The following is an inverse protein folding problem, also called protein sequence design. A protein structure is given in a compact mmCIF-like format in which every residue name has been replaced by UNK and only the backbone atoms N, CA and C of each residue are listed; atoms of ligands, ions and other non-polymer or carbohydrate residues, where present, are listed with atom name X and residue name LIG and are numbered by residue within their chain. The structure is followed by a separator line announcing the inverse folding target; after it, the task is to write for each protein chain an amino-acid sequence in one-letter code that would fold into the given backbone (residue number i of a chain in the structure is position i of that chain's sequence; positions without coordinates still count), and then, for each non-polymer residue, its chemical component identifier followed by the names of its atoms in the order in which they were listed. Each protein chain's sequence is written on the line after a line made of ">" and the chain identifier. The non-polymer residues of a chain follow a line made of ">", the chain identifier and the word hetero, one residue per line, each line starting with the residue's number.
data_IF_843231281929
#
_entry.id   IF_843231281929
#
_cell.length_a   1.000
_cell.length_b   1.000
_cell.length_c   1.000
_cell.angle_alpha   90.00
_cell.angle_beta   90.00
_cell.angle_gamma   90.00
#
_symmetry.space_group_name_H-M   'P 1'
#
loop_
_entity.id
_entity.type
_entity.pdbx_description
1 polymer ?
#
# COMPACT_ATOMS: atom_id res chain seq x y z
N UNK A 1 -61.09 33.13 39.08
CA UNK A 1 -60.63 31.96 39.66
C UNK A 1 -59.86 31.41 38.34
N UNK A 2 -58.68 32.25 37.61
CA UNK A 2 -58.13 32.16 36.84
C UNK A 2 -56.82 31.24 36.84
N UNK A 3 -56.31 30.03 36.06
CA UNK A 3 -55.39 29.15 36.73
C UNK A 3 -54.61 29.59 35.42
N UNK A 4 -53.32 29.88 35.27
CA UNK A 4 -52.17 30.12 34.46
C UNK A 4 -51.61 28.70 34.39
N UNK A 5 -51.65 27.95 32.96
CA UNK A 5 -50.54 27.17 33.09
C UNK A 5 -49.29 27.64 32.53
N UNK A 6 -47.93 27.71 32.84
CA UNK A 6 -46.93 27.73 32.42
C UNK A 6 -46.35 26.48 31.90
N UNK A 7 -46.31 26.77 30.50
CA UNK A 7 -45.70 25.62 29.91
C UNK A 7 -44.47 25.86 29.39
N UNK A 8 -43.20 25.01 30.16
CA UNK A 8 -42.07 25.05 30.70
C UNK A 8 -41.56 24.45 28.80
N UNK A 9 -41.10 25.36 27.99
CA UNK A 9 -40.55 24.35 26.63
C UNK A 9 -39.00 24.28 27.11
N UNK A 10 -39.05 22.99 27.38
CA UNK A 10 -37.10 22.41 27.67
C UNK A 10 -37.17 22.33 26.45
N UNK A 11 -36.36 23.24 25.68
CA UNK A 11 -35.01 23.30 24.76
C UNK A 11 -33.80 21.73 25.05
N UNK A 12 -33.86 20.70 24.21
CA UNK A 12 -32.93 19.79 24.69
C UNK A 12 -31.91 20.52 23.48
N UNK A 13 -30.85 20.71 23.72
CA UNK A 13 -29.81 21.07 22.50
C UNK A 13 -28.94 19.97 22.43
N UNK A 14 -29.80 19.09 21.04
CA UNK A 14 -29.05 18.42 20.99
C UNK A 14 -27.61 18.61 20.16
N UNK A 15 -26.41 18.01 21.19
CA UNK A 15 -25.21 18.01 21.09
C UNK A 15 -24.79 16.98 20.01
N UNK A 16 -25.05 17.12 18.52
CA UNK A 16 -24.00 16.16 17.64
C UNK A 16 -22.61 15.74 18.11
N UNK A 17 -22.38 14.52 18.21
CA UNK A 17 -21.11 13.78 18.71
C UNK A 17 -20.26 14.16 17.20
N UNK A 18 -19.40 15.85 17.64
CA UNK A 18 -18.48 15.97 16.18
C UNK A 18 -18.01 14.66 16.01
N UNK A 19 -18.24 14.11 14.77
CA UNK A 19 -17.61 13.27 13.86
C UNK A 19 -15.70 13.42 14.32
N UNK A 20 -15.06 12.64 15.17
CA UNK A 20 -13.72 12.98 14.87
C UNK A 20 -13.46 12.68 13.72
N UNK A 21 -12.56 13.34 13.15
CA UNK A 21 -12.41 12.80 11.47
C UNK A 21 -11.51 12.01 12.01
N UNK A 22 -11.85 10.80 11.14
CA UNK A 22 -10.85 9.37 11.33
C UNK A 22 -10.12 10.01 10.53
N UNK A 23 -8.50 10.05 10.84
CA UNK A 23 -7.15 10.12 10.69
C UNK A 23 -7.14 9.18 9.69
N UNK A 24 -6.82 9.38 8.35
CA UNK A 24 -6.40 8.59 7.13
C UNK A 24 -5.24 7.53 7.20
N UNK A 25 -5.27 6.48 6.83
CA UNK A 25 -4.10 5.56 6.86
C UNK A 25 -3.71 4.85 5.45
N UNK A 26 -2.68 4.98 5.41
CA UNK A 26 -1.98 3.79 4.14
C UNK A 26 -2.79 4.97 2.56
N UNK A 27 -2.70 4.03 1.43
CA UNK A 27 -2.99 5.15 -0.11
C UNK A 27 -4.41 5.76 0.62
N UNK A 28 -4.32 6.92 0.09
CA UNK A 28 -5.27 7.75 -0.16
C UNK A 28 -6.56 7.87 -1.83
N UNK A 29 -5.31 8.18 -2.85
CA UNK A 29 -5.31 7.84 -3.56
C UNK A 29 -4.50 7.51 -4.77
N UNK A 30 -4.75 7.08 -5.97
CA UNK A 30 -3.97 6.89 -7.15
C UNK A 30 -4.60 7.27 -8.37
N UNK A 31 -4.11 8.49 -8.97
CA UNK A 31 -4.54 9.28 -10.65
C UNK A 31 -3.26 8.69 -11.28
N UNK A 32 -2.40 8.14 -11.32
CA UNK A 32 -1.65 7.77 -12.07
C UNK A 32 -1.66 7.40 -13.50
N UNK A 33 -3.06 6.48 -13.42
CA UNK A 33 -3.76 5.88 -14.66
C UNK A 33 -2.96 4.54 -14.27
N UNK A 34 -1.70 3.86 -13.71
CA UNK A 34 -1.18 2.99 -13.61
C UNK A 34 -1.20 2.43 -12.55
N UNK A 35 -0.80 0.46 -12.54
CA UNK A 35 -1.29 -0.13 -11.24
C UNK A 35 0.23 0.13 -10.44
N UNK A 36 -0.42 0.30 -9.43
CA UNK A 36 1.01 0.34 -8.24
C UNK A 36 1.05 -0.98 -7.66
N UNK A 37 2.23 -1.16 -8.29
CA UNK A 37 3.17 -2.54 -7.94
C UNK A 37 4.30 -2.54 -7.28
N UNK A 38 4.57 -1.17 -7.12
CA UNK A 38 5.90 -0.89 -6.44
C UNK A 38 6.13 -0.79 -4.98
N UNK A 39 7.45 -1.33 -4.18
CA UNK A 39 7.09 -0.72 -2.79
C UNK A 39 7.39 0.71 -2.35
N UNK A 40 6.88 1.00 -1.70
CA UNK A 40 7.76 2.48 -1.29
C UNK A 40 7.43 2.25 0.94
N UNK A 41 8.61 2.07 1.14
CA UNK A 41 8.74 1.87 2.69
C UNK A 41 9.11 3.76 3.22
N UNK A 42 8.21 3.85 4.12
CA UNK A 42 8.59 4.94 5.02
C UNK A 42 8.66 4.70 6.39
N UNK A 43 10.20 4.90 6.95
CA UNK A 43 10.25 4.66 8.67
C UNK A 43 10.06 6.11 9.05
N UNK A 44 8.98 6.33 10.08
CA UNK A 44 8.70 7.91 11.17
C UNK A 44 9.03 7.24 12.78
N UNK A 45 9.09 8.46 12.77
CA UNK A 45 9.25 8.55 14.23
C UNK A 45 7.95 8.90 15.05
N UNK A 46 7.15 8.51 16.66
CA UNK A 46 5.81 9.15 16.85
C UNK A 46 6.03 10.10 17.30
N UNK A 47 4.84 11.02 17.38
CA UNK A 47 4.53 12.80 17.77
C UNK A 47 4.22 13.26 16.72
N UNK A 48 4.59 13.14 15.21
CA UNK A 48 3.72 13.74 14.47
C UNK A 48 3.22 12.92 12.80
N UNK A 49 2.25 12.79 12.16
CA UNK A 49 1.70 12.65 11.10
C UNK A 49 1.99 13.02 9.65
N UNK A 50 1.84 12.11 8.90
CA UNK A 50 2.89 12.80 7.51
C UNK A 50 1.76 12.72 6.56
N UNK A 51 1.83 13.32 5.58
CA UNK A 51 1.25 13.39 4.23
C UNK A 51 2.40 12.78 2.72
N UNK A 52 1.91 12.51 2.23
CA UNK A 52 3.08 12.13 1.58
C UNK A 52 2.10 12.01 -0.09
N UNK A 53 2.80 12.84 -1.18
CA UNK A 53 2.49 13.18 -2.21
C UNK A 53 3.59 12.73 -3.38
N UNK A 54 3.27 11.93 -4.04
CA UNK A 54 4.06 11.40 -4.95
C UNK A 54 4.09 12.29 -6.35
N UNK A 55 5.00 13.43 -6.90
CA UNK A 55 5.02 14.48 -7.54
C UNK A 55 5.35 13.82 -9.14
N UNK A 56 4.83 12.89 -10.52
CA UNK A 56 5.76 12.96 -10.98
C UNK A 56 6.85 13.80 -12.01
N UNK A 57 8.14 13.40 -12.19
CA UNK A 57 8.58 14.44 -12.72
C UNK A 57 8.88 15.16 -13.99
N UNK A 58 8.03 14.52 -14.93
CA UNK A 58 7.79 14.97 -16.07
C UNK A 58 6.80 15.44 -16.16
N UNK A 59 5.92 15.13 -15.46
CA UNK A 59 4.46 15.75 -15.69
C UNK A 59 4.08 17.60 -14.63
N UNK A 60 5.07 16.56 -13.68
CA UNK A 60 4.63 18.08 -12.27
C UNK A 60 3.58 18.15 -11.40
N UNK A 61 2.69 17.01 -11.93
CA UNK A 61 1.61 16.51 -11.61
C UNK A 61 1.64 15.57 -10.12
N UNK A 62 0.77 15.57 -9.32
CA UNK A 62 0.81 15.15 -8.01
C UNK A 62 -0.22 13.68 -8.39
N UNK A 63 0.28 12.36 -8.53
CA UNK A 63 -0.02 11.37 -9.14
C UNK A 63 -0.84 10.24 -7.94
N UNK A 64 -0.20 9.99 -6.59
CA UNK A 64 -0.31 9.23 -5.45
C UNK A 64 -0.19 10.27 -4.21
N UNK A 65 -1.13 9.77 -3.19
CA UNK A 65 -1.24 10.55 -2.09
C UNK A 65 -1.58 9.27 -1.24
N UNK A 66 -0.54 9.54 -0.15
CA UNK A 66 -0.30 8.35 1.16
C UNK A 66 -0.61 9.26 2.64
N UNK A 67 -1.08 8.55 3.52
CA UNK A 67 -1.17 9.18 4.82
C UNK A 67 -0.16 8.22 5.90
N UNK A 68 0.63 8.73 6.60
CA UNK A 68 1.65 7.61 7.67
C UNK A 68 1.11 8.44 8.39
N UNK A 69 1.35 7.49 9.23
CA UNK A 69 0.79 7.70 11.21
C UNK A 69 2.15 7.45 11.80
N UNK A 70 2.52 8.33 12.60
CA UNK A 70 3.49 8.80 12.85
C UNK A 70 3.94 7.88 13.88
N UNK A 71 5.67 6.68 13.44
CA UNK A 71 5.85 5.61 14.08
C UNK A 71 5.66 4.48 14.16
N UNK A 72 4.38 4.46 13.14
CA UNK A 72 3.93 3.04 12.50
C UNK A 72 4.73 2.45 11.69
N UNK A 73 4.38 1.34 11.31
CA UNK A 73 4.95 0.44 10.26
C UNK A 73 3.94 1.11 9.20
N UNK A 74 5.04 1.69 8.45
CA UNK A 74 4.29 2.20 6.53
C UNK A 74 4.95 1.48 5.35
N UNK A 75 3.92 0.96 4.51
CA UNK A 75 4.27 0.35 3.32
C UNK A 75 3.51 0.91 2.01
N UNK A 76 3.32 1.65 1.42
CA UNK A 76 2.55 1.49 0.07
C UNK A 76 3.07 0.91 -1.01
N UNK A 77 2.38 0.62 -2.29
CA UNK A 77 2.92 0.43 -3.60
C UNK A 77 2.51 1.46 -4.26
N UNK A 78 3.34 1.40 -5.17
CA UNK A 78 3.39 2.81 -6.06
C UNK A 78 3.56 2.84 -7.67
N UNK A 79 3.14 3.43 -8.57
CA UNK A 79 3.12 3.07 -10.19
C UNK A 79 4.39 3.05 -10.68
N UNK A 80 4.85 2.10 -11.71
CA UNK A 80 6.05 2.62 -12.03
C UNK A 80 6.23 4.41 -12.40
N UNK A 81 7.44 4.79 -12.52
CA UNK A 81 7.82 6.43 -12.79
C UNK A 81 9.39 6.65 -11.84
N UNK A 82 9.21 8.16 -12.45
CA UNK A 82 10.61 8.66 -11.51
C UNK A 82 9.52 9.93 -10.55
N UNK A 83 9.60 9.90 -9.29
CA UNK A 83 8.87 10.96 -8.39
C UNK A 83 9.36 11.77 -7.39
N UNK A 84 9.34 12.68 -7.57
CA UNK A 84 9.65 13.53 -5.71
C UNK A 84 8.90 13.21 -5.12
N UNK A 85 9.24 13.46 -3.69
CA UNK A 85 8.48 12.63 -2.97
C UNK A 85 8.26 13.99 -1.75
N UNK A 86 6.92 14.69 -1.73
CA UNK A 86 6.40 15.63 -0.88
C UNK A 86 5.98 15.44 0.16
N UNK A 87 6.76 15.70 1.02
CA UNK A 87 5.92 15.36 2.46
C UNK A 87 5.30 16.61 3.09
N UNK A 88 4.60 16.61 3.98
CA UNK A 88 3.60 17.63 4.91
C UNK A 88 3.47 16.69 6.04
N UNK A 89 4.07 17.46 7.18
CA UNK A 89 3.71 16.26 8.65
C UNK A 89 3.23 17.44 9.69
N UNK A 90 2.45 17.14 10.77
CA UNK A 90 2.42 17.71 11.71
C UNK A 90 1.23 16.63 12.67
N UNK A 91 0.85 17.62 13.40
CA UNK A 91 -0.37 16.84 14.63
C UNK A 91 -1.61 16.26 14.45
N UNK A 92 -2.21 17.82 14.30
CA UNK A 92 -3.66 18.29 13.87
C UNK A 92 -4.00 18.10 12.42
N UNK A 93 -4.64 17.13 11.82
CA UNK A 93 -4.81 16.56 10.43
C UNK A 93 -6.28 17.58 10.29
N UNK A 94 -6.27 18.27 9.32
CA UNK A 94 -7.38 19.11 9.31
C UNK A 94 -8.14 18.40 7.39
N UNK A 95 -7.82 17.53 7.25
CA UNK A 95 -7.87 17.42 5.73
C UNK A 95 -6.57 17.35 4.65
N UNK A 96 -7.13 16.59 4.01
CA UNK A 96 -5.63 16.97 2.17
C UNK A 96 -5.30 18.43 2.08
N UNK A 97 -6.99 19.23 2.36
CA UNK A 97 -6.73 20.60 1.58
C UNK A 97 -6.08 21.98 2.76
N UNK A 98 -6.01 21.44 4.41
CA UNK A 98 -6.08 22.39 5.40
C UNK A 98 -4.12 21.39 5.92
N UNK A 99 -4.75 20.63 5.68
CA UNK A 99 -2.68 19.81 6.29
C UNK A 99 -3.72 19.42 7.93
N UNK A 100 -2.64 19.62 8.32
CA UNK A 100 -2.32 19.96 9.69
C UNK A 100 -2.05 21.52 10.12
N UNK A 101 -3.17 22.25 9.29
CA UNK A 101 -3.33 23.78 9.63
C UNK A 101 -2.23 24.56 9.71
N UNK A 102 -1.84 25.58 10.32
CA UNK A 102 -0.61 26.99 10.22
C UNK A 102 0.53 26.00 10.62
N UNK A 103 0.93 25.16 11.62
CA UNK A 103 1.96 24.62 11.99
C UNK A 103 2.42 23.54 11.28
N UNK A 104 2.03 22.41 9.75
CA UNK A 104 2.42 22.30 9.38
C UNK A 104 3.77 22.18 8.53
N UNK A 105 4.70 21.09 8.82
CA UNK A 105 6.14 21.47 7.87
C UNK A 105 5.44 20.53 6.68
N UNK A 106 6.60 21.15 5.49
CA UNK A 106 6.44 20.79 4.70
C UNK A 106 8.15 20.42 3.88
N UNK A 107 8.54 19.32 3.26
CA UNK A 107 9.87 19.44 2.62
C UNK A 107 9.63 18.32 1.79
N UNK A 108 10.71 18.37 0.72
CA UNK A 108 10.68 17.60 -0.57
C UNK A 108 11.89 16.25 -0.53
N UNK A 109 11.88 15.42 -0.66
CA UNK A 109 13.11 14.39 -0.66
C UNK A 109 13.83 13.99 -1.98
N UNK A 110 14.88 14.89 -2.02
CA UNK A 110 15.98 14.96 -2.61
C UNK A 110 17.35 13.70 -2.88
N UNK A 111 17.65 13.14 -4.14
CA UNK A 111 16.96 12.72 -4.95
C UNK A 111 15.83 12.34 -5.53
N UNK A 112 14.99 13.13 -6.45
CA UNK A 112 13.70 12.00 -6.92
C UNK A 112 13.90 10.52 -7.16
N UNK A 113 13.22 9.83 -6.80
CA UNK A 113 12.76 8.05 -6.72
C UNK A 113 12.71 7.63 -7.80
N UNK A 114 13.52 6.54 -8.71
CA UNK A 114 12.32 5.64 -9.83
C UNK A 114 12.33 4.01 -9.18
N UNK A 115 10.89 3.96 -9.73
CA UNK A 115 10.33 2.95 -9.71
C UNK A 115 10.34 2.25 -10.83
N UNK A 116 10.72 0.62 -10.56
CA UNK A 116 10.75 0.23 -11.49
C UNK A 116 9.99 -1.19 -11.75
N UNK A 117 9.76 -1.74 -13.27
CA UNK A 117 9.13 -3.14 -12.61
C UNK A 117 10.07 -4.20 -13.69
N UNK A 118 10.67 -5.29 -13.65
CA UNK A 118 11.30 -6.54 -14.07
C UNK A 118 10.58 -7.58 -14.21
N UNK A 119 10.53 -7.91 -15.06
CA UNK A 119 9.98 -9.84 -15.05
C UNK A 119 9.89 -9.99 -13.62
N UNK A 120 11.12 -10.22 -12.96
CA UNK A 120 11.02 -10.70 -11.54
C UNK A 120 11.56 -10.00 -10.55
N UNK A 121 11.70 -8.95 -10.44
CA UNK A 121 12.28 -7.97 -9.71
C UNK A 121 10.89 -6.29 -10.11
N UNK A 122 10.59 -5.79 -8.38
CA UNK A 122 9.92 -4.93 -8.28
C UNK A 122 10.72 -4.08 -7.43
N UNK A 123 11.75 -2.86 -8.21
CA UNK A 123 12.35 -2.01 -7.29
C UNK A 123 11.17 -1.13 -6.94
N UNK A 124 11.67 -0.69 -5.43
CA UNK A 124 11.07 0.11 -5.15
C UNK A 124 12.53 0.78 -4.19
N UNK A 125 11.77 1.66 -3.28
CA UNK A 125 12.82 1.95 -1.72
C UNK A 125 12.22 2.44 -0.46
N UNK A 126 13.01 1.97 0.45
CA UNK A 126 12.80 2.50 2.13
C UNK A 126 13.68 4.10 2.12
N UNK A 127 12.14 4.66 2.73
CA UNK A 127 13.37 6.65 3.22
C UNK A 127 12.90 6.62 4.93
N UNK A 128 14.12 6.83 5.52
CA UNK A 128 13.87 6.61 6.74
C UNK A 128 13.51 8.04 7.51
N UNK A 129 12.73 8.29 7.66
CA UNK A 129 12.90 10.10 7.93
C UNK A 129 12.66 10.17 9.74
N UNK A 130 13.26 9.19 10.14
CA UNK A 130 13.27 8.97 11.56
C UNK A 130 14.32 10.12 12.15
N UNK A 131 15.49 10.43 11.52
CA UNK A 131 16.59 11.45 11.64
C UNK A 131 15.77 12.77 10.54
N UNK A 132 15.05 13.85 10.64
CA UNK A 132 14.84 14.62 9.30
C UNK A 132 16.00 15.37 8.92
N UNK A 133 17.11 15.22 10.23
CA UNK A 133 18.61 16.38 9.98
C UNK A 133 18.98 15.34 8.65
N UNK A 134 19.02 14.11 8.93
CA UNK A 134 19.73 12.92 7.85
C UNK A 134 19.06 12.12 7.10
N UNK A 135 18.22 12.67 6.43
CA UNK A 135 17.09 11.77 5.91
C UNK A 135 18.07 10.11 5.07
N UNK A 136 17.87 9.56 4.93
CA UNK A 136 18.14 8.48 4.25
C UNK A 136 17.51 7.34 3.43
N UNK A 137 17.72 7.16 1.97
CA UNK A 137 17.26 6.45 1.46
C UNK A 137 17.96 5.02 0.85
N UNK A 138 17.09 4.00 0.80
CA UNK A 138 18.07 2.58 0.63
C UNK A 138 17.17 1.74 -0.91
N UNK A 139 17.70 1.46 -1.55
CA UNK A 139 16.81 0.67 -2.31
C UNK A 139 16.38 -0.42 -1.79
N UNK A 140 14.92 -1.02 -2.19
CA UNK A 140 14.16 -2.15 -1.68
C UNK A 140 13.49 -2.64 -2.62
N UNK A 141 14.07 -3.94 -2.63
CA UNK A 141 13.09 -4.59 -3.78
C UNK A 141 12.16 -6.02 -3.17
N UNK A 142 10.90 -6.59 -4.08
CA UNK A 142 10.72 -7.69 -4.07
C UNK A 142 10.98 -8.38 -5.17
N UNK A 143 11.97 -9.47 -5.12
CA UNK A 143 12.25 -10.71 -6.38
C UNK A 143 11.47 -11.66 -6.10
N UNK A 144 10.86 -12.06 -7.28
CA UNK A 144 9.60 -13.32 -7.41
C UNK A 144 10.31 -14.50 -8.26
N UNK A 145 10.10 -15.68 -8.04
CA UNK A 145 10.85 -16.74 -8.39
C UNK A 145 9.40 -18.04 -8.60
N UNK A 146 9.48 -18.50 -9.83
CA UNK A 146 8.60 -19.86 -9.82
C UNK A 146 9.65 -20.71 -9.33
N UNK A 147 8.96 -21.67 -7.97
CA UNK A 147 9.59 -22.66 -7.79
C UNK A 147 8.40 -23.69 -8.41
N UNK A 148 8.99 -25.07 -8.46
CA UNK A 148 8.76 -26.51 -8.66
C UNK A 148 7.69 -26.73 -7.84
N UNK A 149 6.23 -26.91 -7.62
CA UNK A 149 5.45 -27.66 -6.75
C UNK A 149 5.50 -29.16 -7.09
N UNK A 150 6.23 -29.58 -5.82
CA UNK A 150 6.50 -31.26 -5.99
C UNK A 150 5.47 -32.05 -5.76
N UNK A 151 4.51 -31.73 -5.06
CA UNK A 151 3.54 -32.09 -4.96
C UNK A 151 2.46 -32.54 -6.51
N UNK A 152 3.12 -31.59 -7.36
CA UNK A 152 2.02 -31.87 -8.78
C UNK A 152 3.09 -32.80 -9.90
N UNK A 153 3.64 -33.21 -9.41
CA UNK A 153 4.83 -33.97 -10.18
C UNK A 153 5.10 -35.39 -9.44
N UNK A 154 4.72 -35.68 -7.97
CA UNK A 154 4.88 -36.45 -7.53
C UNK A 154 3.23 -37.44 -7.38
N UNK A 155 2.63 -37.47 -8.30
CA UNK A 155 1.66 -37.66 -8.37
C UNK A 155 1.64 -39.61 -8.57
N UNK A 156 1.41 -40.72 -8.21
CA UNK A 156 1.39 -41.99 -8.84
C UNK A 156 1.01 -41.66 -9.77
N UNK A 157 1.75 -42.37 -11.10
CA UNK A 157 1.35 -42.67 -12.41
C UNK A 157 -0.07 -43.48 -12.31
N UNK A 158 -1.37 -43.06 -12.50
CA UNK A 158 -2.38 -44.22 -12.94
C UNK A 158 -1.75 -45.84 -13.52
N UNK A 159 -1.98 -46.69 -12.86
CA UNK A 159 -0.78 -48.09 -13.01
C UNK A 159 -1.36 -48.41 -14.78
N UNK A 160 -0.65 -48.31 -15.72
CA UNK A 160 -0.31 -47.89 -17.19
C UNK A 160 -0.53 -49.61 -17.72
N UNK A 161 -0.75 -50.61 -16.71
CA UNK A 161 -1.37 -51.87 -16.95
C UNK A 161 -1.86 -52.87 -15.68
N UNK A 162 -3.36 -52.98 -15.76
CA UNK A 162 -3.95 -53.67 -14.91
C UNK A 162 -3.28 -55.32 -15.70
N UNK A 163 -2.30 -56.40 -14.98
CA UNK A 163 -2.83 -57.73 -15.37
C UNK A 163 -3.64 -58.45 -15.59
N UNK A 164 -4.14 -58.73 -17.13
CA UNK A 164 -5.61 -59.52 -17.40
C UNK A 164 -6.80 -58.29 -17.32
N UNK A 165 -5.94 -57.21 -18.45
CA UNK A 165 -7.27 -56.55 -19.06
C UNK A 165 -6.76 -55.94 -19.92
N UNK A 166 -7.40 -56.39 -21.45
CA UNK A 166 -6.84 -55.71 -22.55
C UNK A 166 -8.12 -54.13 -22.32
N UNK A 167 -8.00 -53.22 -22.29
CA UNK A 167 -8.32 -52.02 -21.92
C UNK A 167 -7.75 -51.07 -23.41
N UNK A 168 -8.72 -50.97 -24.54
CA UNK A 168 -8.13 -49.86 -25.23
C UNK A 168 -8.08 -48.40 -24.08
N UNK A 169 -7.20 -48.23 -25.24
CA UNK A 169 -5.62 -47.05 -25.08
C UNK A 169 -6.61 -45.83 -25.29
N UNK A 170 -8.36 -45.32 -25.16
CA UNK A 170 -9.28 -44.94 -25.95
C UNK A 170 -9.10 -43.44 -24.76
N UNK A 171 -8.22 -42.33 -25.47
CA UNK A 171 -8.19 -41.23 -24.56
C UNK A 171 -7.01 -40.21 -24.72
N UNK A 172 -6.50 -39.14 -24.87
CA UNK A 172 -5.11 -38.50 -24.96
C UNK A 172 -4.55 -39.02 -23.21
N UNK A 173 -3.55 -39.26 -23.33
CA UNK A 173 -2.60 -39.58 -22.21
C UNK A 173 -2.49 -38.10 -21.61
N UNK A 174 -3.21 -37.79 -19.71
CA UNK A 174 -2.94 -36.78 -19.53
C UNK A 174 -1.82 -37.26 -18.44
N UNK A 175 -0.67 -36.40 -18.94
CA UNK A 175 0.35 -36.11 -18.65
C UNK A 175 0.45 -34.60 -17.04
N UNK A 176 0.73 -35.43 -15.74
CA UNK A 176 0.78 -34.19 -15.16
C UNK A 176 1.31 -33.17 -14.96
N UNK A 177 0.91 -32.22 -15.68
CA UNK A 177 1.70 -30.78 -15.97
C UNK A 177 2.28 -30.18 -14.41
N UNK A 178 3.59 -29.88 -14.88
CA UNK A 178 4.02 -29.30 -13.65
C UNK A 178 3.48 -28.54 -13.23
N UNK A 179 2.91 -28.02 -11.97
CA UNK A 179 2.51 -26.39 -11.58
C UNK A 179 3.86 -25.96 -10.95
N UNK A 180 3.93 -24.54 -10.71
CA UNK A 180 4.74 -23.70 -10.44
C UNK A 180 4.31 -22.65 -9.22
N UNK A 181 4.35 -22.57 -7.96
CA UNK A 181 3.67 -21.36 -7.08
C UNK A 181 5.06 -20.61 -7.23
N UNK A 182 4.50 -19.11 -7.55
CA UNK A 182 5.53 -17.97 -7.11
C UNK A 182 5.67 -17.65 -5.75
N UNK A 183 6.57 -17.57 -5.66
CA UNK A 183 7.41 -17.36 -4.58
C UNK A 183 8.02 -15.91 -4.55
N UNK A 184 7.86 -14.82 -3.48
CA UNK A 184 8.11 -13.64 -3.29
C UNK A 184 8.94 -13.31 -1.87
N UNK A 185 10.40 -12.72 -1.92
CA UNK A 185 11.01 -12.47 -0.47
C UNK A 185 11.54 -11.04 -1.76
N UNK A 186 12.13 -10.34 -0.42
CA UNK A 186 13.02 -9.06 -0.42
C UNK A 186 14.39 -9.68 -0.65
N UNK A 187 14.55 -8.59 -1.79
CA UNK A 187 15.88 -8.51 -2.31
C UNK A 187 16.78 -7.34 -1.92
N UNK A 188 17.76 -7.35 -1.97
CA UNK A 188 18.62 -5.81 -2.47
C UNK A 188 19.30 -5.78 -4.09
#
# INVERSE_FOLDING_TARGET
>A
MWRFLASALILVLLVAPGAADERPEGLMWNRSGLPARLPLQVKTVAGADYLLHLRDTGTGRDVLAAYIRGGAFFRVLVPPGRFELHFASGTDWQGEAALFGPKTQRFVLVPALSFEAFATRRKGHLVDLRDLADITTRDFAICQRFVLDPDSVNQPWPPIWKPGTWLPLEGPREYPVPRYDLVSRICD
#
